data_IF_813373295643
#
_entry.id   IF_813373295643
#
_cell.length_a   1.000
_cell.length_b   1.000
_cell.length_c   1.000
_cell.angle_alpha   90.00
_cell.angle_beta   90.00
_cell.angle_gamma   90.00
#
_symmetry.space_group_name_H-M   'P 1'
#
loop_
_entity.id
_entity.type
_entity.pdbx_description
1 polymer ?
#
# COMPACT_ATOMS: atom_id res chain seq x y z
N UNK A 1 -60.24 -9.91 18.18
CA UNK A 1 -59.65 -9.47 19.55
C UNK A 1 -58.79 -10.42 20.65
N UNK A 2 -58.14 -10.48 20.87
CA UNK A 2 -57.10 -11.04 21.71
C UNK A 2 -55.97 -10.21 22.46
N UNK A 3 -56.13 -9.24 23.02
CA UNK A 3 -54.46 -8.47 23.49
C UNK A 3 -53.86 -9.38 24.38
N UNK A 4 -52.87 -9.30 24.44
CA UNK A 4 -51.87 -9.78 25.32
C UNK A 4 -51.03 -8.58 26.03
N UNK A 5 -50.90 -9.16 27.62
CA UNK A 5 -50.79 -7.89 28.29
C UNK A 5 -49.06 -8.38 28.30
N UNK A 6 -48.50 -7.54 27.93
CA UNK A 6 -47.03 -6.73 28.06
C UNK A 6 -46.02 -6.49 27.35
N UNK A 7 -45.85 -5.11 27.33
CA UNK A 7 -45.26 -4.76 25.53
C UNK A 7 -43.72 -4.74 25.84
N UNK A 8 -43.36 -6.05 25.32
CA UNK A 8 -42.32 -6.65 24.67
C UNK A 8 -42.03 -6.75 22.98
N UNK A 9 -41.19 -6.34 22.34
CA UNK A 9 -41.38 -6.19 20.96
C UNK A 9 -41.04 -7.77 20.41
N UNK A 10 -41.95 -7.84 19.68
CA UNK A 10 -41.68 -9.57 19.28
C UNK A 10 -40.52 -9.61 18.45
N UNK A 11 -39.54 -10.63 18.93
CA UNK A 11 -38.41 -11.10 18.46
C UNK A 11 -38.53 -10.82 16.72
N UNK A 12 -37.44 -10.73 15.77
CA UNK A 12 -37.58 -10.84 14.67
C UNK A 12 -37.48 -11.97 13.97
N UNK A 13 -37.50 -12.96 14.77
CA UNK A 13 -37.07 -14.40 13.84
C UNK A 13 -38.68 -14.70 14.09
N UNK A 14 -39.96 -14.35 13.72
CA UNK A 14 -41.12 -14.58 13.31
C UNK A 14 -42.05 -13.61 12.65
N UNK A 15 -40.90 -13.29 11.31
CA UNK A 15 -41.63 -12.58 10.42
C UNK A 15 -41.87 -13.10 9.30
N UNK A 16 -43.11 -13.40 8.58
CA UNK A 16 -43.40 -14.15 7.32
C UNK A 16 -42.64 -13.18 6.07
N UNK A 17 -41.96 -13.87 4.73
CA UNK A 17 -41.26 -13.49 3.31
C UNK A 17 -42.58 -11.85 3.19
N UNK A 18 -43.55 -11.68 3.18
CA UNK A 18 -44.13 -11.19 3.08
C UNK A 18 -44.62 -9.41 4.19
N UNK A 19 -44.37 -10.07 5.33
CA UNK A 19 -43.63 -8.54 6.39
C UNK A 19 -42.77 -7.99 5.80
N UNK A 20 -41.59 -8.70 5.27
CA UNK A 20 -40.40 -7.88 5.45
C UNK A 20 -40.50 -7.23 3.79
N UNK A 21 -41.44 -7.52 3.04
CA UNK A 21 -41.58 -6.52 2.10
C UNK A 21 -42.20 -5.00 2.14
N UNK A 22 -43.22 -5.28 3.13
CA UNK A 22 -44.20 -4.14 3.22
C UNK A 22 -42.87 -3.17 4.36
N UNK A 23 -42.85 -3.59 5.48
CA UNK A 23 -41.50 -2.78 5.95
C UNK A 23 -40.68 -1.88 5.07
N UNK A 24 -40.49 -2.81 3.91
CA UNK A 24 -39.05 -2.51 2.93
C UNK A 24 -40.05 -0.83 1.85
N UNK A 25 -41.08 -0.84 2.22
CA UNK A 25 -42.32 -0.07 1.28
C UNK A 25 -42.40 1.55 2.12
N UNK A 26 -42.34 0.98 3.17
CA UNK A 26 -42.19 2.33 4.29
C UNK A 26 -41.32 2.98 5.24
N UNK A 27 -40.12 2.49 4.37
CA UNK A 27 -38.82 3.51 4.83
C UNK A 27 -38.05 4.34 3.63
N UNK A 28 -38.98 5.44 3.45
CA UNK A 28 -38.70 6.11 2.77
C UNK A 28 -37.02 6.73 3.39
N UNK A 29 -36.08 6.58 2.11
CA UNK A 29 -34.75 6.90 1.77
C UNK A 29 -34.24 7.76 2.22
N UNK A 30 -33.27 8.16 3.43
CA UNK A 30 -32.41 9.44 3.35
C UNK A 30 -31.09 9.62 2.13
N UNK A 31 -31.83 8.82 0.93
CA UNK A 31 -31.39 9.57 -0.08
C UNK A 31 -31.89 10.60 -0.75
N UNK A 32 -33.43 10.26 -0.60
CA UNK A 32 -33.97 11.65 -1.42
C UNK A 32 -33.88 13.27 -0.76
N UNK A 33 -33.58 12.97 0.74
CA UNK A 33 -33.33 13.96 1.53
C UNK A 33 -31.45 14.88 1.15
N UNK A 34 -31.07 13.89 -0.07
CA UNK A 34 -29.82 14.41 0.09
C UNK A 34 -29.54 14.95 -1.66
N UNK A 35 -30.93 14.53 -2.08
CA UNK A 35 -30.99 15.18 -3.73
C UNK A 35 -31.78 16.74 -3.77
N UNK A 36 -32.07 17.06 -2.23
CA UNK A 36 -32.79 18.61 -2.46
C UNK A 36 -31.95 19.72 -2.16
N UNK A 37 -30.88 19.50 -2.15
CA UNK A 37 -30.02 20.55 -1.57
C UNK A 37 -28.70 21.06 -2.56
N UNK A 38 -29.59 22.17 -4.01
CA UNK A 38 -28.90 22.73 -5.50
C UNK A 38 -28.95 24.00 -5.12
N UNK A 39 -29.50 24.80 -3.96
CA UNK A 39 -29.43 26.08 -4.36
C UNK A 39 -28.35 27.18 -3.80
N UNK A 40 -28.01 27.93 -4.34
CA UNK A 40 -26.05 28.68 -4.27
C UNK A 40 -26.24 29.68 -2.82
N UNK A 41 -25.01 29.62 -2.18
CA UNK A 41 -24.44 30.72 -1.47
C UNK A 41 -23.11 30.80 -1.77
N UNK A 42 -22.11 31.65 -2.06
CA UNK A 42 -20.83 31.54 -1.85
C UNK A 42 -20.66 32.45 -0.49
N UNK A 43 -18.75 31.72 -0.46
CA UNK A 43 -18.10 32.04 0.81
C UNK A 43 -18.22 31.92 1.86
N UNK A 44 -17.27 31.38 3.02
CA UNK A 44 -17.51 30.95 4.43
C UNK A 44 -16.52 30.03 4.86
N UNK A 45 -15.22 30.32 5.55
CA UNK A 45 -14.58 29.43 6.15
C UNK A 45 -14.72 29.20 7.28
N UNK A 46 -15.08 27.79 7.31
CA UNK A 46 -14.33 27.41 8.74
C UNK A 46 -15.03 25.62 8.74
N UNK A 47 -13.82 24.81 9.33
CA UNK A 47 -14.17 24.02 9.85
C UNK A 47 -14.50 22.34 9.22
N UNK A 48 -14.32 22.13 8.44
CA UNK A 48 -14.58 20.58 7.82
C UNK A 48 -12.92 20.00 8.08
N UNK A 49 -12.07 19.58 9.04
CA UNK A 49 -11.16 18.11 8.87
C UNK A 49 -11.65 17.27 8.54
N UNK A 50 -11.97 16.92 7.34
CA UNK A 50 -11.94 16.05 6.68
C UNK A 50 -9.92 15.52 6.38
N UNK A 51 -9.92 14.58 7.02
CA UNK A 51 -8.12 14.06 6.47
C UNK A 51 -8.15 14.30 4.83
N UNK A 52 -7.44 15.15 4.32
CA UNK A 52 -7.01 15.27 2.95
C UNK A 52 -5.57 14.42 3.26
N UNK A 53 -6.04 13.17 2.90
CA UNK A 53 -4.72 12.61 2.25
C UNK A 53 -4.23 13.93 0.98
N UNK A 54 -3.06 14.51 1.83
CA UNK A 54 -2.11 15.12 1.15
C UNK A 54 -1.56 14.56 -0.11
N UNK A 55 -2.42 14.56 -1.30
CA UNK A 55 -1.96 14.07 -2.02
C UNK A 55 -0.54 15.19 -2.17
N UNK A 56 0.86 14.10 -2.37
CA UNK A 56 1.73 14.96 -2.91
C UNK A 56 2.22 15.47 -3.87
N UNK A 57 2.55 16.55 -3.67
CA UNK A 57 3.03 17.98 -4.66
C UNK A 57 3.33 16.60 -5.96
N UNK A 58 2.69 16.54 -7.33
CA UNK A 58 3.09 16.25 -8.55
C UNK A 58 4.32 16.05 -8.62
N UNK A 59 4.93 14.98 -8.40
CA UNK A 59 6.42 15.07 -8.60
C UNK A 59 6.78 15.10 -10.21
N UNK A 60 7.84 15.91 -10.60
CA UNK A 60 8.31 16.64 -11.36
C UNK A 60 8.24 14.99 -12.51
N UNK A 61 7.65 15.21 -13.57
CA UNK A 61 7.65 13.72 -14.62
C UNK A 61 8.93 12.84 -14.24
N UNK A 62 9.88 13.18 -14.99
CA UNK A 62 11.18 13.13 -15.05
C UNK A 62 11.69 12.42 -13.60
N UNK A 63 11.58 13.08 -12.91
CA UNK A 63 12.41 12.74 -11.76
C UNK A 63 11.70 11.29 -11.35
N UNK A 64 10.07 11.48 -11.47
CA UNK A 64 9.36 9.95 -11.66
C UNK A 64 9.87 8.74 -11.87
N UNK A 65 10.47 9.34 -13.34
CA UNK A 65 10.74 8.48 -14.05
C UNK A 65 11.79 7.45 -14.14
N UNK A 66 13.06 8.29 -13.19
CA UNK A 66 13.83 8.18 -13.19
C UNK A 66 14.21 7.45 -11.89
N UNK A 67 13.21 7.50 -10.62
CA UNK A 67 13.07 6.73 -9.81
C UNK A 67 12.63 5.23 -9.97
N UNK A 68 11.44 5.22 -10.99
CA UNK A 68 10.79 3.98 -11.49
C UNK A 68 12.26 2.95 -12.46
N UNK A 69 12.59 3.85 -13.03
CA UNK A 69 13.92 3.03 -13.42
C UNK A 69 14.82 1.93 -12.47
N UNK A 70 15.36 3.16 -11.52
CA UNK A 70 15.95 2.63 -10.68
C UNK A 70 15.33 1.61 -9.65
N UNK A 71 13.95 1.69 -9.38
CA UNK A 71 13.40 0.69 -8.74
C UNK A 71 13.01 -0.60 -9.70
N UNK A 72 12.77 -0.41 -10.69
CA UNK A 72 12.96 -1.81 -11.70
C UNK A 72 14.30 -2.32 -11.32
N UNK A 73 14.86 -1.82 -11.53
CA UNK A 73 16.47 -2.31 -11.62
C UNK A 73 16.97 -3.37 -10.25
N UNK A 74 16.89 -2.30 -9.10
CA UNK A 74 17.13 -2.62 -7.63
C UNK A 74 15.80 -3.66 -7.36
N UNK A 75 14.95 -4.07 -8.34
CA UNK A 75 13.77 -5.12 -7.67
C UNK A 75 13.91 -6.49 -8.62
N UNK A 76 14.59 -6.36 -9.77
CA UNK A 76 15.11 -7.40 -10.81
C UNK A 76 13.09 -7.60 -11.51
N UNK A 77 12.94 -6.38 -11.20
CA UNK A 77 10.90 -6.85 -12.00
C UNK A 77 10.98 -6.22 -13.14
N UNK A 78 10.59 -6.67 -14.47
CA UNK A 78 9.89 -6.10 -15.53
C UNK A 78 9.21 -4.33 -15.55
N UNK A 79 7.76 -4.91 -14.69
CA UNK A 79 7.31 -3.59 -14.61
C UNK A 79 7.03 -3.70 -13.13
N UNK A 80 6.55 -2.03 -12.89
CA UNK A 80 6.10 -2.10 -11.38
C UNK A 80 4.94 -0.96 -11.39
N UNK A 81 4.00 -0.93 -10.41
CA UNK A 81 2.93 -0.01 -10.76
C UNK A 81 2.91 1.46 -10.52
N UNK A 82 2.57 2.28 -11.48
CA UNK A 82 2.95 3.86 -11.15
C UNK A 82 2.97 4.67 -9.73
N UNK A 83 1.10 4.46 -9.80
CA UNK A 83 0.69 5.20 -8.97
C UNK A 83 1.38 4.63 -7.44
N UNK A 84 1.85 3.21 -6.87
CA UNK A 84 2.48 3.09 -5.71
C UNK A 84 4.04 3.55 -5.75
N UNK A 85 4.63 3.46 -7.44
CA UNK A 85 5.69 4.50 -7.50
C UNK A 85 6.01 5.41 -7.03
N UNK A 86 4.93 6.53 -7.11
CA UNK A 86 5.33 7.81 -7.31
C UNK A 86 4.22 7.98 -5.66
N UNK A 87 3.80 7.27 -4.79
CA UNK A 87 3.63 7.48 -3.28
C UNK A 87 5.03 7.58 -2.79
N UNK A 88 5.16 6.00 -3.14
CA UNK A 88 6.89 5.86 -2.36
C UNK A 88 8.01 7.06 -2.88
N UNK A 89 8.14 7.12 -4.18
CA UNK A 89 8.95 8.16 -3.98
C UNK A 89 8.47 9.44 -3.72
N UNK A 90 7.14 9.44 -3.11
CA UNK A 90 6.99 11.28 -2.39
C UNK A 90 7.51 11.31 -1.52
N UNK A 91 7.09 10.48 -0.53
CA UNK A 91 7.08 10.30 0.81
C UNK A 91 8.89 10.16 1.10
N UNK A 92 9.33 9.51 0.64
CA UNK A 92 10.93 9.00 0.65
C UNK A 92 11.90 10.56 0.45
N UNK A 93 11.31 11.34 -0.84
CA UNK A 93 11.67 13.08 -1.08
C UNK A 93 11.55 13.47 0.29
N UNK A 94 10.47 13.26 0.63
CA UNK A 94 9.73 14.17 1.75
C UNK A 94 10.15 14.02 2.95
N UNK A 95 10.61 13.13 3.38
CA UNK A 95 11.46 12.06 4.68
C UNK A 95 12.70 13.04 4.41
N UNK A 96 13.60 12.60 3.58
CA UNK A 96 14.90 13.39 3.88
C UNK A 96 15.82 14.36 1.94
N UNK A 97 16.04 15.54 2.14
CA UNK A 97 15.74 16.51 1.57
C UNK A 97 16.83 15.97 0.34
N UNK A 98 18.30 14.93 0.58
CA UNK A 98 19.21 14.51 0.49
C UNK A 98 19.06 13.68 -0.59
N UNK A 99 17.98 12.77 -0.38
CA UNK A 99 17.03 11.87 -1.34
C UNK A 99 17.02 11.88 -2.72
N UNK A 100 16.32 13.09 -2.97
CA UNK A 100 16.70 13.80 -4.58
C UNK A 100 17.75 13.18 -5.23
N UNK A 101 18.96 14.31 -4.17
CA UNK A 101 20.26 14.13 -5.36
C UNK A 101 20.53 12.38 -5.16
N UNK A 102 20.47 11.62 -3.92
CA UNK A 102 20.94 10.32 -4.47
C UNK A 102 20.51 9.53 -5.00
N UNK A 103 19.14 9.51 -5.03
CA UNK A 103 18.11 9.15 -6.57
C UNK A 103 18.38 9.47 -7.95
N UNK A 104 18.66 11.19 -7.93
CA UNK A 104 19.77 11.28 -9.23
C UNK A 104 21.51 10.24 -9.25
N UNK A 105 22.02 10.49 -8.38
CA UNK A 105 23.15 9.57 -8.72
C UNK A 105 23.32 8.16 -8.68
N UNK A 106 21.92 7.66 -8.34
CA UNK A 106 21.58 5.52 -8.32
C UNK A 106 21.03 5.72 -10.22
N UNK A 107 20.19 6.94 -10.34
CA UNK A 107 19.87 7.04 -11.97
C UNK A 107 21.42 7.18 -13.16
N UNK A 108 21.61 8.20 -12.14
CA UNK A 108 23.58 8.35 -13.17
C UNK A 108 24.18 7.37 -13.60
N UNK A 109 24.38 6.46 -11.95
CA UNK A 109 25.22 5.03 -12.56
C UNK A 109 24.29 3.85 -13.09
N UNK A 110 22.59 3.88 -13.23
CA UNK A 110 22.60 3.04 -14.21
C UNK A 110 22.79 3.38 -15.33
N UNK A 111 22.55 4.37 -15.81
CA UNK A 111 22.82 4.89 -17.40
C UNK A 111 23.97 4.84 -17.74
N UNK A 112 25.23 5.31 -16.98
CA UNK A 112 26.64 4.99 -17.17
C UNK A 112 26.99 3.18 -17.83
N UNK A 113 26.50 2.62 -16.72
CA UNK A 113 26.77 0.97 -16.25
C UNK A 113 25.71 0.24 -16.63
N UNK A 114 25.32 -0.67 -17.66
CA UNK A 114 24.77 -1.82 -17.91
C UNK A 114 24.83 -2.76 -16.75
N UNK A 115 23.96 -3.06 -16.15
CA UNK A 115 23.64 -3.63 -15.14
C UNK A 115 23.05 -5.04 -15.14
N UNK A 116 22.99 -6.47 -15.44
CA UNK A 116 22.37 -6.98 -15.37
C UNK A 116 21.63 -7.88 -14.26
N UNK A 117 21.70 -7.48 -13.06
CA UNK A 117 21.14 -7.72 -11.83
C UNK A 117 21.04 -6.93 -10.51
N UNK A 118 19.50 -6.97 -9.89
CA UNK A 118 20.03 -5.83 -8.65
C UNK A 118 21.17 -6.07 -7.71
N UNK A 119 21.32 -7.35 -7.92
CA UNK A 119 22.13 -7.25 -6.24
C UNK A 119 23.98 -6.66 -7.28
N UNK A 120 24.15 -6.37 -8.80
CA UNK A 120 25.46 -6.12 -8.98
C UNK A 120 25.25 -4.20 -8.80
N UNK A 121 23.63 -3.89 -9.43
CA UNK A 121 23.87 -2.46 -9.39
C UNK A 121 23.88 -2.30 -7.80
N UNK A 122 22.83 -2.83 -6.81
CA UNK A 122 23.17 -2.43 -5.33
C UNK A 122 24.85 -2.37 -5.08
N UNK A 123 25.47 -3.59 -5.23
CA UNK A 123 26.98 -3.38 -4.50
C UNK A 123 27.96 -2.26 -5.09
N UNK A 124 27.59 -1.92 -6.76
CA UNK A 124 27.98 -1.08 -7.10
C UNK A 124 27.83 0.53 -7.08
N UNK A 125 26.31 0.64 -6.48
CA UNK A 125 26.03 1.74 -6.04
C UNK A 125 26.80 1.98 -4.40
N UNK A 126 26.69 1.11 -3.55
CA UNK A 126 27.16 1.50 -2.01
C UNK A 126 28.93 1.05 -2.30
N UNK A 127 29.36 1.04 -2.91
CA UNK A 127 31.17 1.06 -3.91
C UNK A 127 31.11 2.26 -4.27
N UNK A 128 30.71 2.86 -4.75
CA UNK A 128 30.57 4.35 -5.48
C UNK A 128 30.08 5.65 -4.67
N UNK A 129 29.42 5.17 -3.68
CA UNK A 129 29.22 6.21 -2.62
C UNK A 129 28.47 5.19 -1.34
N UNK A 130 28.93 4.93 -0.24
CA UNK A 130 28.68 4.40 0.74
C UNK A 130 26.85 4.51 1.37
N UNK A 131 27.09 6.35 1.06
CA UNK A 131 25.64 7.14 1.59
C UNK A 131 24.40 6.47 0.84
N UNK A 132 24.63 6.06 -0.46
CA UNK A 132 23.22 5.06 -1.07
C UNK A 132 22.49 4.18 -0.79
N UNK A 133 23.50 3.43 0.65
CA UNK A 133 22.99 2.21 0.64
C UNK A 133 21.72 2.31 1.50
N UNK A 134 21.40 3.71 1.86
CA UNK A 134 20.98 4.02 3.04
C UNK A 134 19.01 4.36 2.09
N UNK A 135 19.10 5.18 1.39
CA UNK A 135 18.44 5.49 -0.29
C UNK A 135 17.78 3.97 -0.67
N UNK A 136 18.80 3.04 -0.96
CA UNK A 136 18.61 2.06 -1.51
C UNK A 136 17.87 1.06 -0.51
N UNK A 137 17.80 0.60 0.56
CA UNK A 137 17.14 0.00 1.89
C UNK A 137 15.44 1.04 2.00
N UNK A 138 15.65 1.57 1.79
CA UNK A 138 14.31 2.82 1.79
C UNK A 138 13.29 2.55 0.34
N UNK A 139 13.90 2.26 -0.93
CA UNK A 139 13.50 1.76 -1.79
C UNK A 139 13.06 0.31 -2.12
N UNK A 140 13.43 -0.59 -1.43
CA UNK A 140 13.70 -1.99 -1.26
C UNK A 140 12.40 -2.39 -0.26
N UNK A 141 12.71 -1.26 1.20
CA UNK A 141 11.77 -1.47 1.84
C UNK A 141 10.03 -0.79 1.82
N UNK A 142 10.45 0.10 0.93
CA UNK A 142 8.66 0.93 0.11
C UNK A 142 8.51 -0.06 -0.78
N UNK A 143 8.88 -0.98 -1.65
CA UNK A 143 8.92 -1.93 -2.65
C UNK A 143 8.07 -3.43 -1.87
N UNK A 144 8.98 -3.70 -0.79
CA UNK A 144 8.87 -5.00 -0.66
C UNK A 144 7.37 -4.93 0.98
N UNK A 145 7.62 -3.98 1.20
CA UNK A 145 7.36 -3.75 2.78
C UNK A 145 5.81 -3.34 2.28
N UNK A 146 5.66 -2.11 1.23
CA UNK A 146 4.82 -1.44 1.02
C UNK A 146 4.58 -0.06 2.08
N UNK A 147 5.43 0.48 2.46
CA UNK A 147 6.10 1.31 3.75
C UNK A 147 7.41 2.81 3.07
N UNK A 148 7.15 3.71 3.50
CA UNK A 148 7.94 4.62 2.98
C UNK A 148 7.62 6.08 4.31
N UNK A 149 8.89 6.48 4.91
CA UNK A 149 8.51 7.58 6.03
C UNK A 149 7.75 7.00 7.40
N UNK A 150 8.16 5.24 7.47
CA UNK A 150 6.78 5.08 8.59
C UNK A 150 5.25 4.86 8.15
N UNK A 151 4.89 5.44 6.96
CA UNK A 151 3.43 5.37 6.72
C UNK A 151 3.53 4.06 5.50
N UNK A 152 2.26 3.72 6.26
CA UNK A 152 1.71 2.40 4.55
C UNK A 152 1.10 3.16 3.44
N UNK A 153 1.91 2.99 2.64
CA UNK A 153 1.40 3.39 0.91
C UNK A 153 0.63 2.75 0.56
N UNK A 154 1.27 1.21 0.54
CA UNK A 154 0.27 0.00 0.35
C UNK A 154 0.43 -0.71 0.83
N UNK A 155 -0.51 -1.74 0.88
CA UNK A 155 -0.53 -3.12 2.04
C UNK A 155 -0.88 -4.44 0.89
N UNK A 156 -1.87 -4.74 0.39
CA UNK A 156 -2.04 -5.71 -0.74
C UNK A 156 -1.01 -5.89 -1.60
N UNK A 157 -0.42 -4.80 -2.11
CA UNK A 157 0.32 -5.08 -3.57
C UNK A 157 1.49 -4.96 -3.43
N UNK A 158 2.32 -5.09 -1.91
CA UNK A 158 3.52 -4.83 -1.44
C UNK A 158 3.98 -6.41 -1.93
N UNK A 159 5.49 -6.23 -2.20
CA UNK A 159 6.12 -6.99 -3.20
C UNK A 159 6.59 -8.47 -2.51
N UNK A 160 6.84 -8.50 -1.09
CA UNK A 160 6.62 -9.49 -0.15
C UNK A 160 5.79 -10.77 -0.43
N UNK A 161 4.41 -10.08 -0.55
CA UNK A 161 3.36 -10.83 -0.42
C UNK A 161 3.20 -11.55 -1.74
N UNK A 162 3.94 -11.44 -3.01
CA UNK A 162 3.70 -11.56 -4.53
C UNK A 162 4.67 -12.84 -4.09
N UNK A 163 5.76 -13.28 -3.59
CA UNK A 163 6.89 -14.05 -3.52
C UNK A 163 5.88 -15.35 -2.85
N UNK A 164 5.40 -15.02 -1.70
CA UNK A 164 4.38 -16.17 -0.66
C UNK A 164 2.82 -16.34 -1.13
N UNK A 165 2.63 -16.11 -2.33
CA UNK A 165 0.84 -16.21 -2.06
C UNK A 165 0.85 -17.45 -3.08
N UNK A 166 1.68 -18.73 -3.18
CA UNK A 166 1.29 -19.60 -3.39
C UNK A 166 0.85 -20.88 -1.94
N UNK A 167 1.82 -20.32 -0.70
CA UNK A 167 1.39 -20.43 0.40
C UNK A 167 0.79 -19.58 1.20
N UNK A 168 1.07 -18.70 1.62
CA UNK A 168 0.87 -18.03 2.88
C UNK A 168 0.04 -16.28 1.73
N UNK A 169 -1.38 -16.28 2.43
CA UNK A 169 -2.14 -14.87 1.87
C UNK A 169 -1.75 -13.51 2.97
N UNK A 170 -2.28 -12.23 2.63
CA UNK A 170 -2.01 -11.15 3.21
C UNK A 170 -2.89 -11.34 4.27
N UNK A 171 -2.81 -10.76 5.65
CA UNK A 171 -3.22 -10.95 6.64
C UNK A 171 -4.42 -10.45 6.10
N UNK A 172 -5.82 -10.51 7.19
CA UNK A 172 -7.37 -9.75 6.90
C UNK A 172 -7.55 -9.80 5.01
N UNK A 173 -6.89 -10.86 4.60
CA UNK A 173 -7.69 -11.26 3.10
C UNK A 173 -7.48 -13.09 3.01
N UNK A 174 -9.28 -13.19 2.92
CA UNK A 174 -9.77 -14.58 3.15
C UNK A 174 -9.65 -14.83 1.67
N UNK A 175 -8.16 -15.00 1.07
CA UNK A 175 -8.46 -15.76 -0.27
C UNK A 175 -8.07 -17.36 -0.68
N UNK A 176 -7.47 -17.70 0.38
CA UNK A 176 -7.13 -19.33 -0.15
C UNK A 176 -8.17 -20.09 0.62
N UNK A 177 -9.64 -19.59 0.64
CA UNK A 177 -10.63 -20.55 1.21
C UNK A 177 -10.76 -21.19 2.42
N UNK A 178 -11.84 -21.68 2.89
CA UNK A 178 -11.36 -22.07 4.38
C UNK A 178 -10.48 -23.65 4.58
N UNK A 179 -9.84 -23.64 5.65
CA UNK A 179 -9.10 -25.07 5.74
C UNK A 179 -7.63 -24.78 5.02
N UNK A 180 -7.71 -23.47 4.11
CA UNK A 180 -6.48 -23.39 3.14
C UNK A 180 -5.09 -24.13 3.98
N UNK A 181 -4.99 -24.01 4.98
CA UNK A 181 -3.52 -23.95 5.82
C UNK A 181 -3.41 -25.73 6.10
N UNK A 182 -4.59 -26.90 5.89
CA UNK A 182 -4.32 -28.00 5.87
C UNK A 182 -3.56 -28.63 5.32
N UNK A 183 -3.26 -27.93 3.56
CA UNK A 183 -2.25 -28.45 2.90
C UNK A 183 -1.26 -28.35 3.07
N UNK A 184 -0.10 -29.14 2.49
CA UNK A 184 1.29 -28.84 2.32
C UNK A 184 1.64 -27.94 1.44
N UNK A 185 2.63 -27.11 2.35
CA UNK A 185 3.17 -25.59 1.07
C UNK A 185 4.03 -26.37 -0.14
N UNK A 186 3.62 -25.54 -1.43
CA UNK A 186 4.78 -26.11 -2.36
C UNK A 186 6.20 -26.09 -2.19
N UNK A 187 6.99 -26.98 -2.46
CA UNK A 187 8.69 -26.86 -2.37
C UNK A 187 8.96 -25.74 -3.03
N UNK A 188 10.06 -25.09 -2.51
CA UNK A 188 10.60 -23.87 -3.09
C UNK A 188 12.38 -24.17 -2.59
N UNK A 189 13.00 -23.88 -3.98
CA UNK A 189 14.30 -23.95 -3.67
C UNK A 189 14.64 -22.80 -2.88
N UNK A 190 16.26 -23.60 -2.01
CA UNK A 190 16.98 -22.44 -0.84
C UNK A 190 17.65 -21.91 -1.74
N UNK A 191 17.30 -20.47 -1.15
CA UNK A 191 18.09 -19.12 -1.57
C UNK A 191 19.83 -19.54 -1.61
N UNK A 192 20.51 -19.66 -2.80
CA UNK A 192 21.61 -19.55 -2.75
C UNK A 192 22.51 -18.01 -2.53
N UNK A 193 22.09 -17.12 -2.76
CA UNK A 193 22.45 -15.62 -2.90
C UNK A 193 23.16 -14.76 -1.86
N UNK A 194 23.76 -14.24 -1.74
CA UNK A 194 24.66 -13.14 -0.95
C UNK A 194 23.79 -12.14 -0.83
N UNK A 195 24.12 -11.16 0.43
CA UNK A 195 23.39 -9.97 0.40
C UNK A 195 23.86 -8.81 -0.44
N UNK A 196 23.63 -8.10 -0.86
CA UNK A 196 23.75 -7.34 -2.30
C UNK A 196 25.45 -6.01 -1.23
N UNK A 197 24.11 -5.70 -0.59
CA UNK A 197 24.51 -4.40 0.31
C UNK A 197 25.64 -4.95 1.82
N UNK A 198 26.37 -4.23 2.33
CA UNK A 198 26.92 -4.19 3.85
C UNK A 198 25.67 -4.55 5.28
N UNK A 199 25.91 -5.55 5.46
CA UNK A 199 25.32 -5.68 7.12
C UNK A 199 25.14 -3.72 7.57
N UNK A 200 23.29 -3.92 7.60
CA UNK A 200 23.13 -3.19 8.73
C UNK A 200 23.03 -3.40 9.84
N UNK A 201 23.16 -2.21 11.19
CA UNK A 201 22.83 -2.69 12.49
C UNK A 201 21.80 -2.70 12.56
N UNK A 202 21.82 -4.09 13.59
CA UNK A 202 20.31 -4.43 14.13
C UNK A 202 20.14 -4.05 15.29
N UNK A 203 18.97 -3.22 14.84
CA UNK A 203 18.00 -1.92 15.65
C UNK A 203 16.76 -3.00 16.80
N UNK A 204 16.89 -3.38 17.53
CA UNK A 204 15.99 -3.81 18.12
C UNK A 204 15.09 -2.86 18.28
N UNK A 205 13.83 -3.17 17.89
CA UNK A 205 12.75 -2.02 18.24
C UNK A 205 12.28 -2.61 19.97
N UNK A 206 11.82 -1.75 20.29
CA UNK A 206 11.07 -1.85 21.88
C UNK A 206 10.12 -2.84 21.95
N UNK A 207 10.14 -3.62 22.80
CA UNK A 207 8.96 -4.18 22.74
C UNK A 207 7.69 -4.08 23.43
#
# INVERSE_FOLDING_TARGET
MRQTHKGQPIAEWCASPNAMRLNKLLRMSRRDVLLGGLGLSVAGTTGAALAADTIPATANTEDLSRFMLVSQRLTDRDALNSQIGAALYANIVQANADRKDQLNALHTLLEREKFTTASAFAHAAEKSDPKLKDVIHEILTGWYRGIADGKVVVYRSALMFDITKDAVYPKTYATGGPFYWTSKPPEVARPKGHPALSASALVIEPT
#
